data_IF_904529350342
#
_entry.id   IF_904529350342
#
_cell.length_a   1.000
_cell.length_b   1.000
_cell.length_c   1.000
_cell.angle_alpha   90.00
_cell.angle_beta   90.00
_cell.angle_gamma   90.00
#
_symmetry.space_group_name_H-M   'P 1'
#
loop_
_entity.id
_entity.type
_entity.pdbx_description
1 polymer ?
#
# COMPACT_ATOMS: atom_id res chain seq x y z
N UNK A 1 19.30 16.86 -12.33
CA UNK A 1 18.51 15.61 -12.40
C UNK A 1 17.49 15.57 -13.29
N UNK A 2 17.39 14.17 -14.10
CA UNK A 2 17.35 13.37 -14.83
C UNK A 2 15.76 13.57 -15.15
N UNK A 3 15.19 12.66 -16.18
CA UNK A 3 13.93 12.02 -16.39
C UNK A 3 13.64 10.33 -15.48
N UNK A 4 12.32 10.48 -14.99
CA UNK A 4 12.04 9.59 -14.01
C UNK A 4 12.16 8.35 -14.66
N UNK A 5 12.76 6.94 -14.51
CA UNK A 5 12.57 6.10 -15.36
C UNK A 5 11.51 4.54 -14.19
N UNK A 6 11.74 4.80 -12.82
CA UNK A 6 11.39 3.87 -12.02
C UNK A 6 10.61 4.77 -10.46
N UNK A 7 9.48 4.37 -10.35
CA UNK A 7 8.39 4.77 -9.25
C UNK A 7 8.41 3.64 -8.66
N UNK A 8 8.65 3.71 -7.51
CA UNK A 8 8.18 2.53 -6.35
C UNK A 8 7.02 3.39 -5.45
N UNK A 9 5.82 2.76 -4.72
CA UNK A 9 4.56 3.34 -3.67
C UNK A 9 4.62 1.80 -2.65
N UNK A 10 4.36 2.13 -1.80
CA UNK A 10 4.12 0.95 -0.87
C UNK A 10 3.16 1.65 0.43
N UNK A 11 2.48 0.94 1.14
CA UNK A 11 1.96 1.03 2.00
C UNK A 11 2.30 -0.09 3.31
N UNK A 12 2.55 0.38 4.46
CA UNK A 12 3.19 -0.75 5.29
C UNK A 12 1.71 -1.78 6.12
N UNK A 13 0.49 -0.92 6.06
CA UNK A 13 -0.52 -1.69 6.25
C UNK A 13 -1.15 -2.79 5.46
N UNK A 14 -1.96 -3.55 5.97
CA UNK A 14 -2.50 -5.17 5.68
C UNK A 14 -3.69 -5.41 5.32
N UNK A 15 -4.26 -4.88 4.66
CA UNK A 15 -5.31 -5.34 4.15
C UNK A 15 -5.53 -6.68 3.46
N UNK A 16 -4.64 -7.58 3.51
CA UNK A 16 -4.65 -8.81 2.76
C UNK A 16 -5.57 -10.49 4.10
N UNK A 17 -5.58 -11.59 3.49
CA UNK A 17 -6.24 -12.17 4.38
C UNK A 17 -5.96 -13.81 3.34
N UNK A 18 -4.85 -14.42 4.18
CA UNK A 18 -4.33 -15.55 3.45
C UNK A 18 -4.50 -16.66 4.00
N UNK A 19 -5.60 -16.87 5.28
CA UNK A 19 -6.34 -17.99 5.79
C UNK A 19 -7.55 -18.62 5.42
N UNK A 20 -8.07 -19.32 5.47
CA UNK A 20 -9.54 -19.88 4.98
C UNK A 20 -10.75 -19.05 5.31
N UNK A 21 -11.50 -19.48 4.34
CA UNK A 21 -12.65 -18.99 4.73
C UNK A 21 -13.57 -19.54 5.64
N UNK A 22 -14.07 -18.15 6.80
CA UNK A 22 -14.76 -18.79 8.04
C UNK A 22 -15.53 -19.57 8.32
N UNK A 23 -15.55 -20.60 9.19
CA UNK A 23 -16.32 -21.89 8.98
C UNK A 23 -17.50 -21.75 10.05
N UNK A 24 -18.92 -22.31 10.52
CA UNK A 24 -19.92 -22.07 11.50
C UNK A 24 -20.53 -20.51 11.39
N UNK A 25 -21.17 -20.51 12.46
CA UNK A 25 -21.27 -19.48 12.46
C UNK A 25 -21.90 -18.70 13.64
N UNK A 26 -21.68 -17.98 14.41
CA UNK A 26 -21.82 -16.71 15.70
C UNK A 26 -23.21 -15.81 15.70
N UNK A 27 -23.81 -15.64 16.73
CA UNK A 27 -24.76 -14.72 17.07
C UNK A 27 -24.72 -13.27 16.19
N UNK A 28 -25.05 -13.12 15.45
CA UNK A 28 -25.54 -11.32 15.37
C UNK A 28 -25.98 -10.86 16.30
N UNK A 29 -24.78 -9.89 16.42
CA UNK A 29 -25.12 -8.84 18.07
C UNK A 29 -26.49 -7.63 17.41
N UNK A 30 -27.29 -7.74 18.43
CA UNK A 30 -28.52 -7.49 18.42
C UNK A 30 -28.24 -5.33 18.03
N UNK A 31 -27.64 -5.34 18.12
CA UNK A 31 -27.42 -3.51 17.21
C UNK A 31 -27.21 -3.63 15.93
N UNK A 32 -26.31 -4.99 15.32
CA UNK A 32 -25.90 -5.19 13.39
C UNK A 32 -27.17 -5.96 13.08
N UNK A 33 -28.22 -4.84 11.75
CA UNK A 33 -28.62 -5.76 11.01
C UNK A 33 -27.91 -6.46 10.10
N UNK A 34 -27.27 -7.72 9.95
CA UNK A 34 -26.37 -8.73 9.03
C UNK A 34 -26.83 -8.76 7.78
N UNK A 35 -28.18 -8.75 7.34
CA UNK A 35 -28.52 -8.55 5.97
C UNK A 35 -28.29 -7.59 5.32
N UNK A 36 -28.70 -6.70 6.31
CA UNK A 36 -28.49 -5.08 5.74
C UNK A 36 -27.50 -4.74 5.61
N UNK A 37 -26.26 -5.21 6.53
CA UNK A 37 -24.52 -5.08 6.51
C UNK A 37 -24.32 -5.87 4.85
N UNK A 38 -24.86 -6.78 4.71
CA UNK A 38 -24.35 -7.70 3.45
C UNK A 38 -24.20 -7.03 2.26
N UNK A 39 -25.78 -6.17 2.28
CA UNK A 39 -26.49 -5.84 1.09
C UNK A 39 -26.72 -6.51 0.06
N UNK A 40 -26.11 -6.28 -0.88
CA UNK A 40 -26.57 -7.42 -2.25
C UNK A 40 -25.33 -8.83 -2.50
N UNK A 41 -24.42 -8.66 -1.68
CA UNK A 41 -23.27 -9.53 -1.59
C UNK A 41 -23.59 -10.87 -1.76
N UNK A 42 -23.53 -11.91 -1.72
CA UNK A 42 -23.80 -13.58 -1.48
C UNK A 42 -24.11 -13.96 0.10
N UNK A 43 -24.99 -14.51 0.01
CA UNK A 43 -25.41 -14.58 1.67
C UNK A 43 -23.94 -15.04 2.43
N UNK A 44 -23.92 -14.85 3.08
CA UNK A 44 -22.77 -15.36 4.09
C UNK A 44 -23.18 -15.09 5.52
N UNK A 45 -22.75 -16.90 6.36
CA UNK A 45 -22.92 -16.47 7.90
C UNK A 45 -22.15 -15.31 8.44
N UNK A 46 -22.71 -14.85 9.44
CA UNK A 46 -21.80 -13.78 10.87
C UNK A 46 -20.89 -14.73 11.63
N UNK A 47 -19.66 -14.23 11.52
CA UNK A 47 -18.57 -14.69 12.09
C UNK A 47 -17.71 -13.62 13.03
N UNK A 48 -17.57 -13.88 14.68
CA UNK A 48 -16.86 -12.64 14.74
C UNK A 48 -15.80 -12.03 14.35
N UNK A 49 -15.40 -11.33 14.17
CA UNK A 49 -14.24 -10.54 13.78
C UNK A 49 -13.58 -10.69 12.71
N UNK A 50 -14.81 -11.39 11.74
CA UNK A 50 -13.95 -11.54 10.25
C UNK A 50 -14.55 -11.15 9.62
N UNK A 51 -15.64 -10.26 9.73
CA UNK A 51 -15.77 -9.13 8.53
C UNK A 51 -16.08 -7.81 9.09
N UNK A 52 -17.14 -7.76 9.81
CA UNK A 52 -17.29 -6.52 10.81
C UNK A 52 -16.43 -6.08 11.95
N UNK A 53 -15.95 -5.20 12.55
CA UNK A 53 -16.03 -3.82 11.98
C UNK A 53 -15.60 -2.80 10.33
N UNK A 54 -14.02 -3.64 10.46
CA UNK A 54 -13.10 -3.27 10.06
C UNK A 54 -12.34 -4.56 8.98
N UNK A 55 -12.66 -5.82 8.64
CA UNK A 55 -11.70 -6.90 8.03
C UNK A 55 -12.47 -7.22 7.02
N UNK A 56 -13.32 -6.59 6.92
CA UNK A 56 -14.11 -6.45 5.14
C UNK A 56 -13.68 -6.18 4.24
N UNK A 57 -12.74 -4.86 4.30
CA UNK A 57 -11.23 -5.09 3.89
C UNK A 57 -10.65 -5.73 2.87
N UNK A 58 -10.51 -6.96 3.64
CA UNK A 58 -9.70 -8.26 3.50
C UNK A 58 -10.44 -8.71 2.76
N UNK A 59 -11.50 -8.92 2.19
CA UNK A 59 -12.81 -10.00 1.61
C UNK A 59 -12.58 -9.41 0.29
N UNK A 60 -13.01 -9.85 -0.86
CA UNK A 60 -13.36 -9.93 -1.77
C UNK A 60 -14.83 -9.54 -2.65
N UNK A 61 -15.52 -9.85 -1.58
CA UNK A 61 -17.27 -9.60 -1.73
C UNK A 61 -17.32 -8.07 -1.26
N UNK A 62 -16.23 -7.48 -0.68
CA UNK A 62 -16.51 -5.99 0.35
C UNK A 62 -15.20 -5.39 0.16
N UNK A 63 -14.34 -5.49 -0.19
CA UNK A 63 -13.01 -4.72 -0.18
C UNK A 63 -12.18 -4.46 -1.51
N UNK A 64 -11.26 -4.06 -1.08
CA UNK A 64 -10.46 -3.53 -2.45
C UNK A 64 -8.71 -4.01 -1.91
N UNK A 65 -8.70 -4.18 -0.73
CA UNK A 65 -7.12 -5.22 -0.21
C UNK A 65 -6.87 -3.61 0.05
N UNK A 66 -5.07 -4.17 0.81
CA UNK A 66 -4.30 -2.53 0.83
C UNK A 66 -4.00 -1.70 -0.58
N UNK A 67 -3.95 -2.16 -1.50
CA UNK A 67 -3.89 -1.40 -2.85
C UNK A 67 -5.34 -0.21 -2.93
N UNK A 68 -6.65 -0.72 -2.90
CA UNK A 68 -7.38 -0.35 -3.11
C UNK A 68 -7.34 0.77 -2.02
N UNK A 69 -7.66 0.21 -0.84
CA UNK A 69 -7.42 1.42 0.49
C UNK A 69 -6.24 2.63 0.46
N UNK A 70 -5.08 2.12 -0.20
CA UNK A 70 -4.23 3.21 0.56
C UNK A 70 -3.16 3.36 -1.30
N UNK A 71 -3.70 2.75 -2.11
CA UNK A 71 -2.87 2.74 -3.41
C UNK A 71 -3.32 4.28 -3.74
N UNK A 72 -4.73 4.61 -3.77
CA UNK A 72 -5.50 5.56 -4.41
C UNK A 72 -5.10 6.82 -3.48
N UNK A 73 -4.57 6.88 -2.76
CA UNK A 73 -4.11 8.30 -1.81
C UNK A 73 -2.76 8.19 -2.28
N UNK A 74 -1.79 7.46 -2.10
CA UNK A 74 -0.16 7.18 -2.11
C UNK A 74 0.07 7.80 -3.80
N UNK A 75 -0.53 7.01 -4.76
CA UNK A 75 -0.41 6.78 -6.16
C UNK A 75 -0.88 8.47 -6.38
N UNK A 76 -1.52 8.78 -6.32
CA UNK A 76 -2.30 10.56 -6.75
C UNK A 76 -1.18 11.35 -7.83
N UNK A 77 -0.79 11.87 -6.18
CA UNK A 77 0.45 12.42 -6.34
C UNK A 77 1.53 12.48 -7.35
N UNK A 78 2.51 11.25 -7.28
CA UNK A 78 3.34 11.15 -8.27
C UNK A 78 2.47 10.72 -9.85
N UNK A 79 0.71 10.47 -9.84
CA UNK A 79 0.58 9.94 -11.15
C UNK A 79 0.27 11.49 -11.87
N UNK A 80 0.30 12.62 -11.15
CA UNK A 80 -0.16 13.94 -11.77
C UNK A 80 0.94 14.67 -11.75
N UNK A 81 1.37 14.58 -11.09
CA UNK A 81 3.19 15.41 -11.02
C UNK A 81 4.03 14.75 -12.05
N UNK A 82 3.89 13.09 -12.61
CA UNK A 82 4.64 12.75 -13.76
C UNK A 82 3.58 12.90 -15.25
N UNK A 83 2.51 13.07 -14.96
CA UNK A 83 1.70 13.64 -16.46
C UNK A 83 1.17 12.58 -16.65
N UNK A 84 1.25 10.74 -16.27
CA UNK A 84 0.83 9.77 -16.61
C UNK A 84 -0.17 9.59 -17.31
N UNK A 85 -0.49 8.64 -17.90
CA UNK A 85 -2.06 8.15 -18.98
C UNK A 85 -2.15 6.67 -17.94
N UNK A 86 -3.00 5.83 -19.45
CA UNK A 86 -3.08 4.50 -19.16
C UNK A 86 -1.92 3.96 -19.57
N UNK A 87 -1.96 2.96 -17.85
CA UNK A 87 -0.73 2.01 -18.61
C UNK A 87 -0.82 1.34 -19.56
N UNK A 88 0.58 0.89 -20.28
CA UNK A 88 0.84 -0.29 -20.99
C UNK A 88 0.18 -1.66 -20.82
N UNK A 89 0.73 -1.93 -19.95
CA UNK A 89 0.52 -3.23 -19.17
C UNK A 89 0.47 -3.29 -17.35
N UNK A 90 0.21 -3.95 -17.18
CA UNK A 90 -0.54 -4.21 -15.38
C UNK A 90 -0.03 -5.78 -15.42
N UNK A 91 1.19 -6.15 -14.14
CA UNK A 91 1.11 -7.27 -13.75
C UNK A 91 1.37 -7.31 -12.38
N UNK A 92 0.48 -8.51 -12.33
CA UNK A 92 0.20 -8.91 -10.39
C UNK A 92 1.24 -9.66 -10.20
N UNK A 93 1.79 -9.41 -8.68
CA UNK A 93 2.38 -10.92 -8.67
C UNK A 93 1.70 -11.01 -7.20
N UNK A 94 1.39 -12.44 -7.12
CA UNK A 94 0.73 -12.50 -5.69
C UNK A 94 0.32 -13.73 -5.52
N UNK A 95 0.02 -14.73 -4.35
CA UNK A 95 -0.41 -16.26 -4.08
C UNK A 95 -1.40 -16.25 -5.32
N UNK A 96 -1.85 -17.40 -5.73
CA UNK A 96 -3.25 -18.13 -6.35
C UNK A 96 -4.29 -17.35 -5.61
N UNK A 97 -5.39 -16.99 -6.54
CA UNK A 97 -6.58 -16.60 -5.99
C UNK A 97 -7.30 -17.48 -4.77
N UNK A 98 -7.71 -17.57 -3.94
CA UNK A 98 -8.18 -18.39 -2.38
C UNK A 98 -9.91 -18.17 -2.59
N UNK A 99 -10.60 -17.35 -3.44
CA UNK A 99 -11.80 -16.67 -3.59
C UNK A 99 -12.64 -16.30 -2.08
N UNK A 100 -11.61 -15.85 -1.54
CA UNK A 100 -12.32 -15.31 -0.12
C UNK A 100 -11.65 -14.17 -0.06
N UNK A 101 -10.28 -14.23 0.51
CA UNK A 101 -9.20 -13.03 0.72
C UNK A 101 -8.95 -12.16 -0.42
N UNK A 102 -8.07 -11.29 0.23
CA UNK A 102 -7.52 -10.46 -0.79
C UNK A 102 -5.57 -11.36 0.02
N UNK A 103 -4.78 -10.88 -1.14
CA UNK A 103 -2.94 -11.31 -0.79
C UNK A 103 -2.87 -10.89 0.15
N UNK A 104 -2.22 -11.38 1.01
CA UNK A 104 -1.27 -10.55 2.31
C UNK A 104 -0.25 -9.88 1.73
N UNK A 105 0.50 -10.46 0.56
CA UNK A 105 1.53 -10.07 -0.22
C UNK A 105 1.46 -9.68 -1.53
N UNK A 106 1.42 -8.61 -2.50
CA UNK A 106 1.12 -8.16 -3.37
C UNK A 106 1.98 -7.16 -4.00
N UNK A 107 2.75 -7.61 -5.38
CA UNK A 107 3.82 -6.76 -5.98
C UNK A 107 2.60 -6.28 -7.40
N UNK A 108 2.70 -5.15 -7.47
CA UNK A 108 1.90 -4.61 -8.71
C UNK A 108 2.68 -3.99 -9.78
N UNK A 109 3.42 -4.32 -10.91
CA UNK A 109 3.94 -3.48 -11.71
C UNK A 109 3.17 -3.28 -12.81
N UNK A 110 3.16 -2.16 -12.68
CA UNK A 110 2.63 -0.43 -14.04
C UNK A 110 4.27 -0.90 -15.02
N UNK A 111 3.27 -0.92 -16.41
CA UNK A 111 4.23 0.14 -17.57
C UNK A 111 3.73 1.10 -18.05
N UNK A 112 3.89 2.40 -17.83
CA UNK A 112 3.54 3.60 -18.66
C UNK A 112 4.14 4.09 -19.52
N UNK A 113 3.41 4.89 -20.82
CA UNK A 113 3.80 5.09 -21.64
C UNK A 113 4.89 6.64 -20.94
N UNK A 114 5.98 7.18 -21.96
CA UNK A 114 6.86 7.99 -21.85
C UNK A 114 6.33 9.49 -21.69
N UNK A 115 6.58 10.38 -20.89
CA UNK A 115 6.09 11.74 -20.90
C UNK A 115 7.39 12.65 -21.05
N UNK A 116 7.01 13.87 -20.98
CA UNK A 116 7.90 14.55 -20.80
C UNK A 116 9.00 14.94 -19.97
N UNK A 117 8.33 14.52 -18.37
CA UNK A 117 8.73 14.01 -17.28
C UNK A 117 10.06 12.86 -16.78
N UNK A 118 9.37 11.65 -18.00
CA UNK A 118 9.85 10.50 -17.45
C UNK A 118 10.88 9.80 -18.49
N UNK A 119 10.78 8.80 -18.53
CA UNK A 119 12.13 8.04 -19.44
C UNK A 119 10.97 7.44 -20.46
N UNK A 120 11.58 6.66 -21.72
CA UNK A 120 10.45 6.53 -22.88
C UNK A 120 9.64 5.64 -22.80
N UNK A 121 9.59 4.84 -21.08
CA UNK A 121 8.55 3.89 -20.55
C UNK A 121 8.99 4.17 -19.35
N UNK A 122 8.35 4.52 -18.14
CA UNK A 122 7.73 4.59 -16.91
C UNK A 122 7.46 3.03 -16.46
N UNK A 123 8.36 2.82 -15.18
CA UNK A 123 7.76 1.46 -14.84
C UNK A 123 7.93 2.18 -13.18
N UNK A 124 6.38 1.90 -12.77
CA UNK A 124 5.77 1.79 -11.23
C UNK A 124 5.70 0.44 -11.10
N UNK A 125 6.21 0.39 -9.43
CA UNK A 125 5.97 -0.90 -8.76
C UNK A 125 5.26 -0.32 -7.66
N UNK A 126 4.07 -1.07 -7.05
CA UNK A 126 3.31 -1.08 -5.91
C UNK A 126 3.73 -2.29 -4.98
N UNK A 127 3.73 -1.98 -3.67
CA UNK A 127 3.88 -3.13 -2.15
C UNK A 127 3.15 -3.09 -1.17
N UNK A 128 2.33 -4.28 -1.11
CA UNK A 128 1.57 -4.40 0.10
C UNK A 128 2.15 -4.68 0.88
N UNK A 129 2.04 -3.73 2.51
CA UNK A 129 2.87 -3.96 4.25
C UNK A 129 3.92 -3.60 4.15
N UNK A 130 4.52 -4.67 4.74
CA UNK A 130 5.78 -4.35 4.91
C UNK A 130 7.18 -4.40 3.65
N UNK A 131 6.00 -4.90 2.46
CA UNK A 131 6.77 -4.51 1.08
C UNK A 131 7.64 -3.77 0.69
N UNK A 132 7.34 -2.86 1.59
CA UNK A 132 9.14 -1.67 1.28
C UNK A 132 10.01 -2.35 0.35
N UNK A 133 10.83 -2.01 -0.11
CA UNK A 133 11.86 -2.71 -0.73
C UNK A 133 13.36 -1.83 0.12
N UNK A 134 13.80 -2.55 1.24
CA UNK A 134 14.57 -1.97 2.11
C UNK A 134 15.71 -1.65 1.87
N UNK A 135 16.19 -2.25 0.75
CA UNK A 135 17.49 -2.21 -0.29
C UNK A 135 17.50 -2.23 -1.98
N UNK A 136 16.78 -1.37 -1.98
CA UNK A 136 16.81 -1.42 -3.84
C UNK A 136 17.85 -0.43 -3.96
N UNK A 137 18.62 -1.08 -5.19
CA UNK A 137 19.68 0.10 -5.97
C UNK A 137 19.16 1.16 -6.39
N UNK A 138 18.11 1.10 -6.89
CA UNK A 138 17.18 2.52 -7.43
C UNK A 138 16.67 3.51 -5.97
N UNK A 139 16.84 3.16 -4.59
CA UNK A 139 16.35 3.48 -3.45
C UNK A 139 17.60 4.19 -3.16
N UNK A 140 19.27 4.12 -3.69
CA UNK A 140 20.69 4.54 -3.23
C UNK A 140 20.44 5.89 -3.76
N UNK A 141 20.45 6.65 -3.35
CA UNK A 141 21.19 8.47 -3.70
C UNK A 141 22.16 7.97 -4.11
N UNK A 142 23.10 8.59 -5.31
CA UNK A 142 24.67 8.60 -6.01
C UNK A 142 25.12 9.23 -4.85
N UNK A 143 26.34 8.55 -4.76
CA UNK A 143 27.33 8.71 -3.38
C UNK A 143 26.66 8.05 -2.16
N UNK A 144 25.93 7.66 -1.86
CA UNK A 144 25.37 6.91 -0.85
C UNK A 144 26.43 5.68 -0.37
N UNK A 145 27.25 6.32 0.91
CA UNK A 145 27.56 4.87 1.81
C UNK A 145 26.26 4.31 2.62
N UNK A 146 26.44 2.68 2.39
CA UNK A 146 25.78 1.41 2.71
C UNK A 146 25.65 2.20 4.83
N UNK A 147 24.61 2.92 4.96
CA UNK A 147 24.88 2.72 6.31
C UNK A 147 23.63 1.48 6.83
N UNK A 148 24.29 0.80 7.86
CA UNK A 148 24.30 -0.68 8.34
C UNK A 148 22.87 -0.39 9.35
N UNK A 149 21.44 -0.33 9.17
CA UNK A 149 20.07 -0.62 9.66
C UNK A 149 20.28 -0.69 11.18
N UNK A 150 20.43 0.93 12.13
CA UNK A 150 20.36 1.08 13.47
C UNK A 150 19.15 0.97 13.69
N UNK A 151 18.66 -0.21 14.77
CA UNK A 151 17.00 0.12 15.45
C UNK A 151 17.04 1.46 16.01
N UNK A 152 15.69 1.60 16.24
CA UNK A 152 14.95 2.44 16.50
C UNK A 152 15.45 3.34 18.08
N UNK A 153 16.46 3.88 18.57
CA UNK A 153 16.50 4.28 19.33
C UNK A 153 15.58 5.25 19.79
N UNK A 154 14.69 5.54 20.61
CA UNK A 154 13.41 6.32 20.92
C UNK A 154 14.14 7.83 21.39
N UNK A 155 13.82 8.78 20.24
CA UNK A 155 13.61 9.91 21.15
C UNK A 155 12.50 10.80 21.14
N UNK A 156 12.44 11.03 22.46
CA UNK A 156 10.94 11.76 22.92
C UNK A 156 11.43 12.98 22.66
N UNK A 157 10.73 13.04 21.29
CA UNK A 157 10.91 15.04 20.71
C UNK A 157 9.38 15.71 21.32
N UNK A 158 9.29 17.05 21.33
CA UNK A 158 8.72 17.35 22.18
C UNK A 158 7.27 17.97 20.97
N UNK A 159 6.24 18.06 21.46
CA UNK A 159 5.00 18.92 21.26
C UNK A 159 5.29 20.34 20.11
N UNK A 160 6.44 20.79 20.25
CA UNK A 160 6.87 22.09 19.31
C UNK A 160 7.39 21.42 17.74
N UNK A 161 8.15 20.50 18.11
CA UNK A 161 8.87 19.60 16.77
C UNK A 161 7.85 19.37 15.57
N UNK A 162 6.57 18.86 16.39
CA UNK A 162 5.59 18.35 15.48
C UNK A 162 4.79 19.31 15.11
N UNK A 163 5.37 20.57 14.80
CA UNK A 163 4.22 21.65 14.69
C UNK A 163 4.43 22.15 13.39
N UNK A 164 6.11 22.25 13.24
CA UNK A 164 6.64 23.04 11.99
C UNK A 164 6.60 22.19 10.79
N UNK A 165 6.25 23.58 10.20
CA UNK A 165 5.61 23.09 8.62
C UNK A 165 7.02 23.48 7.97
N UNK A 166 8.17 23.97 8.35
CA UNK A 166 9.06 23.84 7.48
C UNK A 166 9.58 22.63 7.06
N UNK A 167 9.91 22.94 5.21
CA UNK A 167 10.53 21.77 4.98
C UNK A 167 12.05 21.63 5.43
N UNK A 168 11.98 20.47 6.23
CA UNK A 168 13.62 19.98 6.83
C UNK A 168 14.42 19.71 5.17
N UNK A 169 15.69 20.48 5.08
CA UNK A 169 16.56 19.96 4.22
C UNK A 169 16.90 18.41 3.92
N UNK A 170 17.20 17.74 3.32
CA UNK A 170 17.72 16.58 3.59
C UNK A 170 19.13 16.89 2.77
N UNK A 171 20.35 16.21 3.84
CA UNK A 171 21.62 16.37 3.37
C UNK A 171 21.82 15.60 2.32
N UNK A 172 22.95 15.44 1.40
CA UNK A 172 23.56 15.17 0.48
C UNK A 172 24.02 13.55 0.93
N UNK A 173 22.96 12.69 0.29
CA UNK A 173 23.70 11.12 0.17
C UNK A 173 22.41 11.13 1.41
N UNK A 174 21.58 11.68 2.07
CA UNK A 174 20.67 10.77 3.30
C UNK A 174 19.13 11.25 2.27
N UNK A 175 18.05 9.85 2.38
CA UNK A 175 16.87 9.91 2.58
C UNK A 175 16.41 11.19 3.62
N UNK A 176 15.54 12.00 4.00
CA UNK A 176 14.60 12.18 4.14
C UNK A 176 13.86 12.04 5.38
N UNK A 177 13.63 11.72 6.48
CA UNK A 177 12.85 11.21 7.60
C UNK A 177 11.58 11.41 6.79
N UNK A 178 10.88 9.77 6.48
CA UNK A 178 9.46 9.74 6.49
C UNK A 178 8.64 9.94 7.80
N UNK A 179 8.12 10.67 7.78
CA UNK A 179 7.29 10.98 9.17
C UNK A 179 6.16 9.96 9.34
#
# INVERSE_FOLDING_TARGET
IGKVHTVHAWSPKDWGYDGEAPTGSDPVPANLDWNLWLGTSKERLYKEGYYHPANWRKVLDYGCGTLGDMGVHICDTPYNALQLDVPLTIKNECRPPTGFGFPEKNIVTYEFPGTKYTAEKLKWIWYDGPGAPRDHEDLQLPGSKKQANQAPKGKEESLKDKTSLDAREAKEGQLPEQG
#
